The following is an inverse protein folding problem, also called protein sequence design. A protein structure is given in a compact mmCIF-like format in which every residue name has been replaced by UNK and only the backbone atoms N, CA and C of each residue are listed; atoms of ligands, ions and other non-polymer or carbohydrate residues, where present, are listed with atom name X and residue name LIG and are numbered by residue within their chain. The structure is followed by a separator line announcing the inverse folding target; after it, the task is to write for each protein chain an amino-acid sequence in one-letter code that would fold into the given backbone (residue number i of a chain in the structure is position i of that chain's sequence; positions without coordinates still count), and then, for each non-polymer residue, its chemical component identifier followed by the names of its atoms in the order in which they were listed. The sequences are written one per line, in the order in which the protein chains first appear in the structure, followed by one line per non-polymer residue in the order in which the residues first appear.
data_IF_201702023236
#
_entry.id   IF_201702023236
#
_cell.length_a   1.000
_cell.length_b   1.000
_cell.length_c   1.000
_cell.angle_alpha   90.00
_cell.angle_beta   90.00
_cell.angle_gamma   90.00
#
_symmetry.space_group_name_H-M   'P 1'
#
loop_
_entity.id
_entity.type
_entity.pdbx_description
1 polymer ?
#
# COMPACT_ATOMS: atom_id res chain seq x y z
N UNK A 1 32.03 -53.26 -24.30
CA UNK A 1 31.35 -51.93 -25.83
C UNK A 1 30.26 -50.70 -24.63
N UNK A 2 30.68 -49.65 -25.13
CA UNK A 2 30.26 -48.19 -24.48
C UNK A 2 29.53 -47.91 -25.07
N UNK A 3 27.93 -47.75 -25.26
CA UNK A 3 26.82 -47.20 -26.40
C UNK A 3 26.89 -45.62 -25.72
N UNK A 4 27.80 -45.15 -27.26
CA UNK A 4 27.85 -43.58 -26.38
C UNK A 4 25.79 -43.00 -26.67
N UNK A 5 25.28 -42.23 -25.25
CA UNK A 5 24.36 -42.04 -25.61
C UNK A 5 24.51 -40.42 -26.38
N UNK A 6 23.93 -40.11 -27.51
CA UNK A 6 23.63 -38.90 -27.79
C UNK A 6 22.92 -37.55 -27.35
N UNK A 7 23.52 -36.69 -27.12
CA UNK A 7 22.88 -35.32 -26.51
C UNK A 7 22.56 -33.97 -27.11
N UNK A 8 22.00 -34.40 -28.50
CA UNK A 8 21.24 -33.03 -28.98
C UNK A 8 20.24 -33.33 -29.30
N UNK A 9 19.09 -33.64 -29.13
CA UNK A 9 17.95 -34.03 -30.00
C UNK A 9 16.87 -34.65 -29.00
N UNK A 10 16.09 -33.33 -28.58
CA UNK A 10 14.71 -33.17 -28.12
C UNK A 10 14.52 -31.45 -27.95
N UNK A 11 14.31 -30.93 -29.18
CA UNK A 11 13.84 -29.57 -29.52
C UNK A 11 12.02 -29.46 -29.45
N UNK A 12 11.47 -30.92 -29.85
CA UNK A 12 10.42 -31.14 -29.98
C UNK A 12 9.25 -31.34 -28.99
N UNK A 13 9.87 -31.74 -27.64
CA UNK A 13 9.28 -32.18 -26.21
C UNK A 13 8.42 -33.36 -26.56
N UNK A 14 9.26 -34.06 -27.07
CA UNK A 14 8.54 -35.42 -27.89
C UNK A 14 8.47 -36.35 -26.71
N UNK A 15 9.32 -36.23 -25.42
CA UNK A 15 10.01 -37.43 -24.45
C UNK A 15 9.40 -37.06 -23.07
N UNK A 16 8.23 -37.17 -22.79
CA UNK A 16 7.88 -36.58 -21.26
C UNK A 16 8.78 -37.22 -20.05
N UNK A 17 9.89 -37.87 -20.49
CA UNK A 17 10.66 -38.99 -19.31
C UNK A 17 12.11 -38.69 -18.91
N UNK A 18 12.05 -37.93 -17.62
CA UNK A 18 13.56 -38.12 -17.15
C UNK A 18 14.25 -36.23 -16.54
N UNK A 19 13.36 -35.74 -15.92
CA UNK A 19 14.00 -34.65 -15.40
C UNK A 19 13.42 -34.80 -13.59
N UNK A 20 14.95 -35.82 -13.50
CA UNK A 20 14.83 -36.11 -11.53
C UNK A 20 15.49 -34.88 -11.24
N UNK A 21 15.00 -34.16 -10.95
CA UNK A 21 14.82 -32.80 -10.54
C UNK A 21 13.68 -31.87 -9.30
N UNK A 22 13.94 -30.85 -8.33
CA UNK A 22 13.70 -30.45 -7.54
C UNK A 22 12.02 -30.18 -8.50
N UNK A 23 11.03 -29.55 -8.69
CA UNK A 23 9.82 -28.85 -9.04
C UNK A 23 10.27 -27.42 -9.79
N UNK A 24 10.92 -26.85 -8.46
CA UNK A 24 11.61 -25.58 -8.88
C UNK A 24 12.63 -24.96 -9.74
N UNK A 25 13.83 -26.08 -9.82
CA UNK A 25 14.71 -26.41 -11.19
C UNK A 25 13.98 -26.55 -12.30
N UNK A 26 13.37 -28.02 -12.30
CA UNK A 26 12.36 -28.15 -13.78
C UNK A 26 11.83 -26.90 -14.26
N UNK A 27 10.80 -25.77 -13.75
CA UNK A 27 10.44 -24.44 -13.75
C UNK A 27 11.18 -23.53 -14.37
N UNK A 28 12.53 -23.77 -13.84
CA UNK A 28 13.41 -21.98 -14.20
C UNK A 28 14.19 -23.08 -16.02
N UNK A 29 14.01 -24.32 -15.59
CA UNK A 29 15.16 -24.92 -16.96
C UNK A 29 14.00 -24.56 -18.26
N UNK A 30 12.77 -24.83 -17.96
CA UNK A 30 11.68 -24.55 -19.20
C UNK A 30 11.72 -23.26 -19.31
N UNK A 31 11.44 -22.60 -18.92
CA UNK A 31 11.24 -21.10 -18.66
C UNK A 31 12.41 -20.41 -19.48
N UNK A 32 13.80 -21.25 -19.28
CA UNK A 32 14.74 -20.74 -20.18
C UNK A 32 15.04 -21.28 -21.73
N UNK A 33 14.30 -22.71 -21.68
CA UNK A 33 13.69 -22.88 -22.80
C UNK A 33 12.93 -22.26 -23.82
N UNK A 34 11.63 -21.81 -23.41
CA UNK A 34 10.92 -21.19 -24.18
C UNK A 34 11.62 -19.83 -24.60
N UNK A 35 12.38 -19.12 -23.39
CA UNK A 35 12.99 -18.27 -23.56
C UNK A 35 14.07 -17.98 -25.43
N UNK A 36 14.87 -19.45 -24.77
CA UNK A 36 15.38 -19.65 -25.82
C UNK A 36 14.66 -20.09 -27.76
N UNK A 37 13.69 -20.45 -27.73
CA UNK A 37 12.46 -21.07 -28.44
C UNK A 37 12.49 -19.46 -29.10
N UNK A 38 11.56 -18.22 -28.06
CA UNK A 38 11.20 -17.20 -28.55
C UNK A 38 12.27 -15.94 -28.96
N UNK A 39 13.74 -16.36 -28.45
CA UNK A 39 14.34 -15.52 -29.09
C UNK A 39 15.22 -16.21 -30.56
N UNK A 40 15.35 -17.13 -30.58
CA UNK A 40 15.20 -18.12 -32.17
C UNK A 40 14.27 -17.31 -33.10
N UNK A 41 12.75 -17.71 -32.79
CA UNK A 41 11.60 -17.40 -33.71
C UNK A 41 12.22 -15.65 -33.87
N UNK A 42 12.31 -15.00 -33.22
CA UNK A 42 12.42 -13.53 -33.50
C UNK A 42 13.87 -13.10 -34.28
N UNK A 43 14.33 -13.86 -34.39
CA UNK A 43 15.38 -13.64 -35.22
C UNK A 43 15.01 -14.47 -36.59
N UNK A 44 14.52 -15.16 -37.02
CA UNK A 44 14.14 -15.96 -38.40
C UNK A 44 12.99 -14.70 -38.36
N UNK A 45 12.03 -14.32 -37.71
CA UNK A 45 11.04 -13.17 -38.37
C UNK A 45 11.95 -11.99 -38.46
N UNK A 46 12.93 -11.66 -38.01
CA UNK A 46 13.54 -10.28 -37.62
C UNK A 46 14.62 -10.52 -39.34
N UNK A 47 14.67 -11.92 -39.76
CA UNK A 47 15.81 -11.86 -41.42
C UNK A 47 14.30 -12.14 -41.90
N UNK A 48 12.84 -12.19 -42.29
CA UNK A 48 12.38 -11.48 -43.53
C UNK A 48 12.33 -10.15 -44.01
N UNK A 49 12.02 -10.14 -45.40
CA UNK A 49 12.47 -8.96 -45.77
C UNK A 49 11.28 -7.49 -45.09
N UNK A 50 11.78 -6.49 -45.10
CA UNK A 50 10.34 -5.80 -44.60
C UNK A 50 9.20 -6.10 -45.88
N UNK A 51 7.99 -6.20 -45.32
CA UNK A 51 7.11 -6.75 -46.17
C UNK A 51 7.19 -5.51 -46.96
N UNK A 52 7.20 -5.11 -48.14
CA UNK A 52 6.48 -4.46 -49.91
C UNK A 52 5.55 -5.03 -50.03
N UNK A 53 4.12 -4.18 -49.51
CA UNK A 53 2.73 -4.22 -49.70
C UNK A 53 2.45 -3.22 -50.35
N UNK A 54 2.99 -3.17 -52.14
CA UNK A 54 2.73 -2.61 -53.20
C UNK A 54 1.73 -3.26 -53.88
N UNK A 55 0.14 -3.50 -53.37
CA UNK A 55 -0.92 -4.35 -54.25
C UNK A 55 -1.19 -3.03 -54.83
N UNK A 56 -1.08 -3.53 -55.86
CA UNK A 56 -1.78 -2.58 -57.74
C UNK A 56 -2.81 -3.33 -57.88
N UNK A 57 -3.64 -2.75 -56.98
CA UNK A 57 -5.21 -3.52 -57.27
C UNK A 57 -5.73 -3.21 -58.74
N UNK A 58 -5.33 -4.04 -59.57
CA UNK A 58 -5.61 -3.56 -61.40
C UNK A 58 -7.07 -4.46 -60.98
N UNK A 59 -8.21 -3.98 -60.82
CA UNK A 59 -9.24 -4.01 -61.22
C UNK A 59 -9.90 -4.40 -62.54
N UNK A 60 -9.70 -5.78 -63.09
CA UNK A 60 -10.31 -5.80 -64.64
C UNK A 60 -11.71 -5.38 -64.50
N UNK A 61 -12.37 -4.66 -65.44
CA UNK A 61 -13.34 -4.42 -65.83
C UNK A 61 -13.78 -5.65 -66.40
N UNK A 62 -14.82 -6.13 -65.75
CA UNK A 62 -15.50 -7.70 -65.90
C UNK A 62 -16.77 -7.15 -66.34
N UNK A 63 -17.06 -7.61 -67.63
CA UNK A 63 -18.10 -7.09 -68.29
C UNK A 63 -19.40 -7.70 -67.49
N UNK A 64 -20.40 -6.74 -68.06
CA UNK A 64 -21.51 -6.97 -66.65
C UNK A 64 -22.58 -8.52 -67.60
N UNK A 65 -22.01 -9.62 -66.67
CA UNK A 65 -22.97 -10.65 -67.05
C UNK A 65 -23.39 -11.02 -65.97
N UNK A 66 -25.25 -11.35 -66.04
CA UNK A 66 -26.29 -11.20 -64.80
C UNK A 66 -25.36 -12.48 -63.75
N UNK A 67 -25.51 -11.97 -62.70
CA UNK A 67 -25.46 -13.24 -61.67
C UNK A 67 -26.57 -12.61 -60.56
N UNK A 68 -27.01 -13.95 -60.05
CA UNK A 68 -28.22 -14.04 -59.62
C UNK A 68 -27.98 -13.01 -57.99
N UNK A 69 -29.52 -12.86 -57.57
CA UNK A 69 -29.22 -12.33 -56.10
C UNK A 69 -29.46 -13.16 -54.76
N UNK A 70 -28.45 -14.30 -54.95
CA UNK A 70 -28.16 -14.35 -53.64
C UNK A 70 -27.52 -13.93 -52.81
N UNK A 71 -28.61 -13.52 -52.23
CA UNK A 71 -28.31 -13.40 -50.09
C UNK A 71 -27.19 -13.91 -49.95
N UNK A 72 -25.50 -13.70 -50.15
CA UNK A 72 -24.91 -13.74 -50.04
C UNK A 72 -24.84 -13.60 -48.31
N UNK A 73 -25.11 -14.46 -47.74
CA UNK A 73 -24.81 -14.49 -45.81
C UNK A 73 -23.60 -14.19 -46.14
N UNK A 74 -23.48 -12.91 -45.56
CA UNK A 74 -22.25 -12.19 -45.26
C UNK A 74 -21.44 -12.81 -44.26
N UNK A 75 -20.45 -13.88 -44.19
CA UNK A 75 -19.94 -14.50 -43.05
C UNK A 75 -19.37 -13.72 -42.37
N UNK A 76 -20.26 -13.42 -41.40
CA UNK A 76 -20.15 -12.81 -40.47
C UNK A 76 -18.23 -13.05 -40.02
N UNK A 77 -17.62 -11.64 -39.78
CA UNK A 77 -16.66 -11.90 -39.44
C UNK A 77 -15.80 -12.42 -37.97
N UNK A 78 -15.15 -12.93 -37.54
CA UNK A 78 -14.68 -13.64 -36.39
C UNK A 78 -15.30 -13.10 -35.30
N UNK A 79 -14.52 -11.61 -35.33
CA UNK A 79 -15.12 -10.50 -34.58
C UNK A 79 -16.56 -9.81 -34.16
N UNK A 80 -17.30 -9.80 -34.81
CA UNK A 80 -18.90 -10.00 -35.49
C UNK A 80 -19.52 -10.63 -34.20
N UNK A 81 -19.23 -11.98 -34.95
CA UNK A 81 -19.45 -13.13 -34.18
C UNK A 81 -19.10 -13.12 -32.34
N UNK A 82 -18.04 -12.63 -32.12
CA UNK A 82 -18.02 -12.76 -30.62
C UNK A 82 -18.17 -11.43 -30.29
N UNK A 83 -18.83 -10.62 -30.60
CA UNK A 83 -19.00 -9.11 -30.10
C UNK A 83 -20.74 -9.33 -30.06
N UNK A 84 -21.38 -10.55 -30.93
CA UNK A 84 -22.66 -11.16 -30.64
C UNK A 84 -22.73 -11.45 -29.63
N UNK A 85 -21.88 -12.48 -29.47
CA UNK A 85 -22.05 -13.31 -27.96
C UNK A 85 -21.75 -12.84 -26.88
N UNK A 86 -20.63 -11.79 -27.46
CA UNK A 86 -20.42 -10.67 -25.96
C UNK A 86 -21.78 -9.95 -25.32
N UNK A 87 -22.59 -9.65 -26.00
CA UNK A 87 -23.26 -8.63 -26.04
C UNK A 87 -24.74 -9.46 -25.55
N UNK A 88 -25.08 -10.98 -25.77
CA UNK A 88 -25.81 -11.52 -25.26
C UNK A 88 -25.36 -12.46 -23.88
N UNK A 89 -24.69 -12.39 -24.07
CA UNK A 89 -24.09 -12.78 -22.67
C UNK A 89 -23.98 -11.80 -21.67
N UNK A 90 -23.55 -10.18 -21.73
CA UNK A 90 -23.61 -8.96 -20.87
C UNK A 90 -25.22 -8.99 -20.94
N UNK A 91 -26.26 -9.12 -21.79
CA UNK A 91 -27.81 -8.77 -21.77
C UNK A 91 -27.85 -9.76 -20.47
N UNK A 92 -27.64 -11.36 -20.65
CA UNK A 92 -27.78 -12.37 -20.15
C UNK A 92 -27.40 -11.89 -18.42
N UNK A 93 -26.37 -11.40 -18.28
CA UNK A 93 -25.71 -11.01 -16.91
C UNK A 93 -26.43 -10.00 -16.52
N UNK A 94 -26.94 -8.96 -16.90
CA UNK A 94 -27.75 -7.90 -16.56
C UNK A 94 -29.20 -8.75 -16.52
N UNK A 95 -29.30 -9.17 -16.87
CA UNK A 95 -30.93 -9.81 -16.75
C UNK A 95 -30.89 -10.76 -15.27
N UNK A 96 -29.83 -11.33 -14.91
CA UNK A 96 -29.20 -12.46 -14.10
C UNK A 96 -29.14 -11.52 -12.71
N UNK A 97 -28.26 -10.45 -12.90
CA UNK A 97 -28.20 -9.05 -11.97
C UNK A 97 -29.48 -8.60 -11.02
N UNK A 98 -30.57 -7.85 -12.24
CA UNK A 98 -31.68 -7.63 -12.05
C UNK A 98 -32.22 -8.42 -11.29
N UNK A 99 -32.75 -9.56 -11.57
CA UNK A 99 -33.10 -10.60 -10.71
C UNK A 99 -32.73 -11.01 -9.07
N UNK A 100 -30.91 -10.42 -8.89
CA UNK A 100 -30.76 -10.54 -7.65
C UNK A 100 -31.21 -9.55 -6.48
N UNK A 101 -30.59 -9.76 -5.37
CA UNK A 101 -31.18 -8.85 -4.25
C UNK A 101 -31.07 -7.67 -4.20
N UNK A 102 -31.48 -6.44 -4.24
CA UNK A 102 -31.55 -5.22 -4.09
C UNK A 102 -29.96 -4.62 -3.92
N UNK A 103 -29.44 -5.28 -2.81
CA UNK A 103 -28.05 -5.17 -1.98
C UNK A 103 -26.98 -5.84 -2.76
N UNK A 104 -27.30 -6.66 -3.23
CA UNK A 104 -26.37 -7.15 -4.37
C UNK A 104 -26.06 -6.58 -5.78
N UNK A 105 -26.87 -6.23 -6.30
CA UNK A 105 -26.72 -5.21 -7.29
C UNK A 105 -26.11 -3.64 -7.00
N UNK A 106 -26.78 -3.33 -5.80
CA UNK A 106 -25.82 -2.33 -5.52
C UNK A 106 -24.24 -2.10 -5.06
N UNK A 107 -23.94 -3.39 -4.86
CA UNK A 107 -22.59 -3.86 -4.20
C UNK A 107 -22.73 -3.03 -2.75
N UNK A 108 -23.94 -3.56 -2.23
CA UNK A 108 -24.01 -2.80 -0.79
C UNK A 108 -22.72 -3.49 0.47
N UNK A 109 -22.55 -2.98 1.56
CA UNK A 109 -21.91 -3.93 2.52
C UNK A 109 -22.86 -4.81 3.24
N UNK A 110 -22.70 -6.15 3.19
CA UNK A 110 -23.61 -7.00 3.78
C UNK A 110 -22.90 -7.58 4.71
N UNK A 111 -23.54 -8.23 5.44
CA UNK A 111 -23.18 -8.88 6.35
C UNK A 111 -22.43 -10.57 6.04
N UNK A 112 -21.22 -10.80 7.17
CA UNK A 112 -20.45 -12.31 6.56
C UNK A 112 -21.43 -13.41 7.47
N UNK A 113 -21.74 -12.75 8.51
CA UNK A 113 -22.63 -13.93 9.22
C UNK A 113 -24.00 -13.28 9.68
N UNK A 114 -24.79 -14.06 9.52
CA UNK A 114 -26.88 -13.37 10.31
C UNK A 114 -26.97 -14.68 11.24
N UNK A 115 -27.70 -14.14 12.16
CA UNK A 115 -28.25 -14.80 13.33
C UNK A 115 -29.88 -14.51 13.28
N UNK A 116 -30.62 -15.17 13.10
CA UNK A 116 -32.46 -15.18 13.47
C UNK A 116 -32.72 -14.43 14.07
N UNK A 117 -31.98 -14.22 15.73
CA UNK A 117 -32.57 -13.56 16.55
C UNK A 117 -32.00 -12.05 16.00
N UNK A 118 -31.58 -11.77 15.65
CA UNK A 118 -31.68 -9.88 15.09
C UNK A 118 -32.42 -9.81 14.23
N UNK A 119 -32.84 -10.76 13.62
CA UNK A 119 -34.07 -10.31 12.86
C UNK A 119 -35.66 -9.76 13.70
N UNK A 120 -35.61 -8.55 13.72
CA UNK A 120 -36.76 -8.44 14.05
C UNK A 120 -38.02 -7.69 13.07
N UNK A 121 -39.65 -8.26 12.86
CA UNK A 121 -40.71 -8.02 12.35
C UNK A 121 -41.18 -8.15 13.21
N UNK A 122 -43.11 -7.49 12.93
CA UNK A 122 -44.27 -7.71 13.41
C UNK A 122 -44.82 -9.10 13.25
N UNK A 123 -44.30 -9.41 12.00
CA UNK A 123 -45.07 -10.64 11.68
C UNK A 123 -43.88 -11.90 11.77
N UNK A 124 -44.23 -13.19 12.42
CA UNK A 124 -42.81 -13.87 12.42
C UNK A 124 -42.49 -14.42 10.92
N UNK A 125 -43.55 -14.55 10.10
CA UNK A 125 -43.09 -15.51 8.46
C UNK A 125 -42.31 -14.29 7.74
N UNK A 126 -42.59 -13.22 8.12
CA UNK A 126 -41.44 -12.04 7.26
C UNK A 126 -40.04 -11.94 7.77
N UNK A 127 -40.07 -12.59 8.88
CA UNK A 127 -38.69 -12.43 10.08
C UNK A 127 -37.62 -14.19 9.17
N UNK A 128 -38.72 -15.00 9.07
CA UNK A 128 -38.00 -16.39 8.59
C UNK A 128 -37.53 -16.52 7.44
N UNK A 129 -38.71 -15.45 6.31
CA UNK A 129 -38.46 -15.26 4.75
C UNK A 129 -37.08 -14.45 4.55
N UNK A 130 -36.94 -13.05 5.59
CA UNK A 130 -35.81 -12.13 5.53
C UNK A 130 -34.81 -13.00 5.95
N UNK A 131 -34.78 -13.82 7.32
CA UNK A 131 -33.77 -14.45 7.08
C UNK A 131 -33.17 -15.84 5.93
N UNK A 132 -34.59 -16.56 5.54
CA UNK A 132 -33.95 -16.98 4.54
C UNK A 132 -33.02 -16.49 2.95
N UNK A 133 -33.66 -15.62 2.46
CA UNK A 133 -33.04 -14.20 1.75
C UNK A 133 -31.71 -13.76 2.07
N UNK A 134 -31.22 -13.74 3.36
CA UNK A 134 -30.41 -13.46 3.94
C UNK A 134 -28.92 -14.54 4.02
N UNK A 135 -29.24 -15.66 4.12
CA UNK A 135 -28.11 -16.75 4.21
C UNK A 135 -28.48 -17.41 2.78
N UNK A 136 -29.33 -17.16 1.82
CA UNK A 136 -29.35 -17.26 0.22
C UNK A 136 -27.86 -16.55 -0.58
N UNK A 137 -28.59 -15.13 -0.18
CA UNK A 137 -27.00 -14.18 -0.30
C UNK A 137 -25.95 -14.28 -0.21
N UNK A 138 -25.36 -14.68 1.30
CA UNK A 138 -24.42 -15.45 2.12
C UNK A 138 -23.75 -16.19 1.09
N UNK A 139 -23.98 -17.13 0.60
CA UNK A 139 -23.78 -18.43 -0.30
C UNK A 139 -23.61 -18.89 -1.17
N UNK A 140 -24.65 -17.67 -1.72
CA UNK A 140 -24.33 -17.65 -3.24
C UNK A 140 -23.44 -16.69 -3.82
N UNK A 141 -23.47 -15.47 -3.29
CA UNK A 141 -23.29 -14.14 -3.41
C UNK A 141 -22.22 -13.61 -2.25
N UNK A 142 -21.25 -14.49 -2.24
CA UNK A 142 -20.26 -14.30 -0.85
C UNK A 142 -19.24 -12.82 -0.95
N UNK A 143 -19.39 -11.99 -0.28
CA UNK A 143 -18.48 -10.70 0.63
C UNK A 143 -16.88 -11.18 0.16
N UNK A 144 -16.28 -10.74 -1.29
CA UNK A 144 -15.18 -10.59 -1.10
C UNK A 144 -13.87 -9.73 0.05
N UNK A 145 -14.07 -9.95 1.18
CA UNK A 145 -13.70 -9.27 1.61
C UNK A 145 -12.24 -9.19 1.94
N UNK A 146 -11.86 -8.88 0.96
CA UNK A 146 -9.68 -8.83 -0.07
C UNK A 146 -9.13 -9.39 1.12
N UNK A 147 -8.92 -9.80 2.62
CA UNK A 147 -8.23 -10.71 3.37
C UNK A 147 -8.51 -11.81 2.80
N UNK A 148 -9.46 -12.64 2.01
CA UNK A 148 -9.55 -14.08 1.04
C UNK A 148 -8.62 -13.92 -0.22
N UNK A 149 -8.15 -12.78 -0.82
CA UNK A 149 -7.29 -13.15 -1.48
C UNK A 149 -5.82 -13.95 -1.50
N UNK A 150 -5.34 -13.62 -0.12
CA UNK A 150 -3.96 -14.28 0.24
C UNK A 150 -4.18 -16.08 0.87
N UNK A 151 -5.07 -16.62 1.09
CA UNK A 151 -5.12 -18.24 0.83
C UNK A 151 -5.50 -19.00 -0.34
N UNK A 152 -4.49 -18.74 -0.98
CA UNK A 152 -4.52 -20.11 -2.48
C UNK A 152 -4.89 -21.44 -2.03
N UNK A 153 -4.73 -21.67 -0.64
CA UNK A 153 -5.28 -23.08 0.13
C UNK A 153 -6.26 -21.97 1.00
N UNK A 154 -7.66 -22.72 0.53
CA UNK A 154 -8.90 -22.53 0.70
C UNK A 154 -9.19 -23.97 1.11
N UNK A 155 -8.80 -24.81 1.86
CA UNK A 155 -9.09 -25.89 2.34
C UNK A 155 -10.31 -26.21 2.09
N UNK A 156 -10.94 -26.99 1.38
CA UNK A 156 -12.54 -27.81 1.35
C UNK A 156 -12.70 -27.85 2.72
N UNK A 157 -13.29 -26.77 3.87
CA UNK A 157 -14.07 -27.16 4.36
C UNK A 157 -15.05 -28.07 3.78
N UNK A 158 -15.40 -29.15 4.12
CA UNK A 158 -16.52 -30.28 4.01
C UNK A 158 -17.83 -30.18 4.31
N UNK A 159 -18.33 -28.80 4.47
CA UNK A 159 -20.28 -28.37 4.17
C UNK A 159 -20.06 -28.21 2.94
N UNK A 160 -20.73 -28.59 1.85
CA UNK A 160 -21.92 -27.64 1.29
C UNK A 160 -22.78 -27.22 1.67
N UNK A 161 -22.87 -26.00 1.97
CA UNK A 161 -23.96 -25.17 3.18
C UNK A 161 -24.82 -25.38 1.36
N UNK A 162 -25.42 -26.06 1.57
CA UNK A 162 -26.94 -26.37 0.91
C UNK A 162 -27.77 -24.69 0.19
N UNK A 163 -27.47 -24.74 -0.40
CA UNK A 163 -27.97 -22.86 -1.46
C UNK A 163 -29.21 -23.44 -0.95
N UNK A 164 -30.08 -22.27 -0.15
CA UNK A 164 -31.29 -22.68 0.72
C UNK A 164 -32.25 -22.62 -1.00
N UNK A 165 -33.10 -23.12 -1.42
CA UNK A 165 -34.03 -22.83 -2.36
C UNK A 165 -34.62 -21.40 -1.82
N UNK A 166 -34.58 -20.63 -2.77
CA UNK A 166 -36.18 -19.40 -3.05
C UNK A 166 -37.08 -19.99 -4.15
N UNK A 167 -38.08 -19.45 -3.77
CA UNK A 167 -39.35 -19.49 -4.61
C UNK A 167 -38.54 -18.57 -6.16
N UNK A 168 -38.95 -19.19 -6.87
CA UNK A 168 -38.48 -18.59 -8.44
C UNK A 168 -39.64 -17.79 -9.18
N UNK A 169 -40.09 -16.24 -8.95
CA UNK A 169 -40.86 -15.70 -9.61
C UNK A 169 -40.48 -15.13 -10.77
N UNK A 170 -41.24 -14.93 -12.05
CA UNK A 170 -41.02 -14.67 -13.17
C UNK A 170 -41.31 -12.81 -13.35
N UNK A 171 -41.01 -12.40 -14.03
CA UNK A 171 -39.88 -10.60 -14.61
C UNK A 171 -41.58 -10.15 -14.39
N UNK A 172 -42.63 -10.29 -15.16
CA UNK A 172 -44.32 -10.16 -14.90
C UNK A 172 -44.52 -9.96 -13.79
N UNK A 173 -44.64 -11.13 -12.87
CA UNK A 173 -45.18 -11.28 -11.39
C UNK A 173 -44.15 -10.11 -10.16
N UNK A 174 -43.12 -9.95 -11.08
CA UNK A 174 -41.70 -9.01 -9.94
C UNK A 174 -42.49 -7.94 -10.17
N UNK A 175 -43.04 -7.50 -11.52
CA UNK A 175 -43.20 -6.10 -11.75
C UNK A 175 -44.75 -5.86 -11.48
N UNK A 176 -45.66 -6.61 -11.48
CA UNK A 176 -46.69 -6.56 -10.76
C UNK A 176 -46.91 -6.23 -8.94
N UNK A 177 -45.90 -7.08 -8.78
CA UNK A 177 -45.66 -6.72 -7.10
C UNK A 177 -44.86 -5.47 -6.90
N UNK A 178 -43.97 -4.93 -7.81
CA UNK A 178 -43.50 -3.98 -8.09
C UNK A 178 -44.64 -2.30 -7.54
N UNK A 179 -45.48 -2.81 -8.77
CA UNK A 179 -46.60 -1.73 -9.19
C UNK A 179 -47.69 -1.64 -7.38
N UNK A 180 -48.41 -2.98 -7.31
CA UNK A 180 -49.17 -2.92 -5.83
C UNK A 180 -48.06 -2.59 -4.84
N UNK A 181 -46.86 -2.44 -4.31
CA UNK A 181 -46.00 -2.02 -3.23
C UNK A 181 -46.51 -0.03 -3.62
N UNK A 182 -46.21 0.22 -5.06
CA UNK A 182 -46.02 0.97 -5.11
C UNK A 182 -47.48 2.20 -4.40
N UNK A 183 -48.43 1.54 -5.04
CA UNK A 183 -49.52 1.92 -4.95
C UNK A 183 -50.39 1.64 -3.32
N UNK A 184 -49.84 0.72 -3.02
CA UNK A 184 -50.20 0.76 -1.53
C UNK A 184 -49.41 1.92 -0.57
N UNK A 185 -47.99 2.02 -1.32
CA UNK A 185 -47.43 3.19 -0.19
C UNK A 185 -47.82 4.67 -1.08
N UNK A 186 -48.25 4.68 -1.86
CA UNK A 186 -49.03 6.22 -2.30
C UNK A 186 -50.46 6.49 -1.57
N UNK A 187 -50.76 5.26 -0.66
CA UNK A 187 -52.50 5.38 -0.24
C UNK A 187 -51.83 5.71 1.33
N UNK A 188 -50.75 5.70 1.64
CA UNK A 188 -50.15 5.84 2.62
C UNK A 188 -49.48 7.18 2.96
N UNK A 189 -49.03 7.96 1.81
CA UNK A 189 -48.75 9.20 1.86
C UNK A 189 -46.97 9.07 1.72
N UNK A 190 -46.63 7.93 1.23
CA UNK A 190 -45.25 7.60 0.82
C UNK A 190 -44.78 7.79 -0.44
N UNK A 191 -44.29 8.94 -1.39
CA UNK A 191 -44.44 9.15 -2.74
C UNK A 191 -42.89 8.21 -3.04
N UNK A 192 -43.33 7.14 -3.86
CA UNK A 192 -41.30 6.77 -4.60
C UNK A 192 -40.76 5.88 -3.61
N UNK A 193 -41.66 4.47 -3.13
CA UNK A 193 -40.40 3.98 -2.29
C UNK A 193 -39.53 3.38 -2.85
N UNK A 194 -39.25 2.82 -4.15
CA UNK A 194 -38.37 2.86 -4.93
C UNK A 194 -37.10 3.36 -5.35
N UNK A 195 -36.87 4.86 -4.98
CA UNK A 195 -36.71 5.77 -5.77
C UNK A 195 -34.90 5.58 -4.47
N UNK A 196 -33.90 5.53 -5.18
CA UNK A 196 -32.37 5.72 -4.46
C UNK A 196 -32.70 7.20 -3.73
N UNK A 197 -32.51 6.61 -2.27
CA UNK A 197 -32.50 7.48 -1.33
C UNK A 197 -31.46 8.09 -1.46
N UNK A 198 -30.90 9.59 -0.95
CA UNK A 198 -29.97 10.51 -0.83
C UNK A 198 -29.42 10.04 -0.10
N UNK A 199 -28.18 9.35 -0.61
CA UNK A 199 -26.97 9.37 0.26
C UNK A 199 -26.55 9.48 1.82
N UNK A 200 -27.07 10.77 1.90
CA UNK A 200 -26.67 11.97 3.09
C UNK A 200 -27.48 10.93 4.10
N UNK A 201 -28.92 10.81 3.59
CA UNK A 201 -30.05 10.28 4.22
C UNK A 201 -30.17 8.75 4.48
N UNK A 202 -29.41 8.18 3.77
CA UNK A 202 -29.12 6.81 3.76
C UNK A 202 -27.50 6.79 5.56
N UNK A 203 -26.39 7.41 5.09
CA UNK A 203 -25.79 7.98 5.97
C UNK A 203 -26.12 7.99 7.25
N UNK A 204 -27.41 9.05 7.55
CA UNK A 204 -27.74 9.38 8.97
C UNK A 204 -28.59 7.78 9.21
N UNK A 205 -29.21 7.39 8.44
CA UNK A 205 -29.87 6.46 9.18
C UNK A 205 -29.18 5.05 9.49
N UNK A 206 -28.34 5.06 8.96
CA UNK A 206 -27.27 4.14 8.98
C UNK A 206 -26.21 4.28 10.47
N UNK A 207 -26.00 5.43 10.83
CA UNK A 207 -25.12 6.12 12.09
C UNK A 207 -25.97 5.83 12.94
N UNK A 208 -27.35 6.42 12.90
CA UNK A 208 -28.42 5.89 13.78
C UNK A 208 -28.60 5.03 14.31
N UNK A 209 -28.66 3.44 13.02
CA UNK A 209 -29.07 2.36 13.46
C UNK A 209 -27.66 1.49 14.29
N UNK A 210 -26.39 1.46 13.50
CA UNK A 210 -25.34 1.56 14.29
C UNK A 210 -24.92 2.21 15.25
N UNK A 211 -25.34 3.43 15.85
CA UNK A 211 -24.86 3.74 17.47
C UNK A 211 -26.30 2.90 18.41
N UNK A 212 -27.63 2.45 17.87
CA UNK A 212 -28.23 1.50 18.38
C UNK A 212 -26.98 0.34 19.38
N UNK A 213 -26.21 -0.12 18.48
CA UNK A 213 -25.46 -1.42 19.00
C UNK A 213 -24.39 -0.85 19.90
N UNK A 214 -23.75 0.36 19.95
CA UNK A 214 -23.16 0.54 21.32
C UNK A 214 -23.08 2.20 21.05
N UNK A 215 -24.04 2.45 22.45
CA UNK A 215 -23.70 4.09 22.55
C UNK A 215 -23.07 4.25 24.16
N UNK A 216 -21.95 4.98 24.49
CA UNK A 216 -21.73 5.55 25.68
C UNK A 216 -22.87 6.11 26.08
N UNK A 217 -23.45 6.04 26.91
CA UNK A 217 -24.59 6.59 27.98
C UNK A 217 -24.08 8.50 27.84
N UNK A 218 -25.02 9.19 27.12
CA UNK A 218 -25.17 10.14 27.33
C UNK A 218 -25.49 11.55 28.48
N UNK A 219 -24.71 10.81 29.62
CA UNK A 219 -24.93 11.38 30.75
C UNK A 219 -23.47 12.38 31.40
N UNK A 220 -23.61 12.60 31.69
CA UNK A 220 -21.94 13.70 32.79
C UNK A 220 -22.16 13.56 33.64
N UNK A 221 -22.95 12.57 33.86
CA UNK A 221 -22.48 11.97 35.95
C UNK A 221 -21.35 10.98 35.67
N UNK A 222 -20.73 10.90 37.01
CA UNK A 222 -19.61 9.51 37.27
C UNK A 222 -20.23 7.89 36.51
N UNK A 223 -21.15 8.53 36.12
CA UNK A 223 -21.93 6.30 35.82
C UNK A 223 -21.84 6.63 34.40
N UNK A 224 -20.75 6.60 33.57
CA UNK A 224 -20.51 6.67 32.05
C UNK A 224 -20.91 5.13 31.29
N UNK A 225 -21.79 4.29 31.82
CA UNK A 225 -21.87 3.35 31.44
C UNK A 225 -22.32 3.31 29.99
N UNK A 226 -21.68 1.84 29.36
CA UNK A 226 -22.53 1.69 28.02
C UNK A 226 -23.49 1.40 27.90
N UNK A 227 -24.31 1.71 27.30
CA UNK A 227 -25.75 1.20 26.72
C UNK A 227 -26.01 0.91 25.25
N UNK A 228 -27.05 -0.52 25.38
CA UNK A 228 -27.02 -1.23 24.40
C UNK A 228 -28.79 -1.17 24.38
N UNK A 229 -29.12 -0.88 22.95
CA UNK A 229 -30.55 -0.54 23.23
C UNK A 229 -31.29 -1.84 23.06
N UNK A 230 -30.25 -3.13 22.18
CA UNK A 230 -30.86 -4.26 22.26
C UNK A 230 -30.95 -5.35 24.06
N UNK A 231 -30.01 -4.76 24.43
CA UNK A 231 -30.09 -5.57 25.51
C UNK A 231 -30.38 -5.03 26.82
N UNK A 232 -31.51 -5.67 27.35
CA UNK A 232 -32.06 -5.04 28.70
C UNK A 232 -31.54 -5.91 29.89
N UNK A 233 -31.62 -6.75 29.71
CA UNK A 233 -30.71 -7.46 30.94
C UNK A 233 -29.23 -7.22 30.71
N UNK A 234 -28.90 -6.97 32.32
CA UNK A 234 -27.44 -7.14 32.39
C UNK A 234 -26.66 -8.15 31.86
N UNK A 235 -27.01 -9.01 32.07
CA UNK A 235 -26.34 -10.40 31.26
C UNK A 235 -26.14 -10.07 29.92
N UNK A 236 -27.38 -9.70 29.08
CA UNK A 236 -27.15 -9.61 27.70
C UNK A 236 -26.06 -8.00 27.55
N UNK A 237 -26.14 -7.60 28.33
CA UNK A 237 -24.74 -6.42 27.98
C UNK A 237 -23.78 -6.66 28.21
N UNK A 238 -23.16 -7.73 29.72
CA UNK A 238 -22.33 -7.64 29.79
C UNK A 238 -21.74 -9.25 28.73
N UNK A 239 -22.56 -9.88 27.94
CA UNK A 239 -22.50 -10.89 26.52
C UNK A 239 -21.97 -9.55 25.60
N UNK A 240 -22.55 -8.97 25.65
CA UNK A 240 -22.41 -7.70 24.73
C UNK A 240 -20.75 -7.21 24.33
N UNK A 241 -20.52 -6.49 25.59
CA UNK A 241 -19.19 -5.87 25.89
C UNK A 241 -18.39 -7.09 25.83
N UNK A 242 -18.49 -8.23 26.44
CA UNK A 242 -17.32 -9.17 26.14
C UNK A 242 -17.12 -9.92 24.60
N UNK A 243 -18.21 -9.63 23.86
CA UNK A 243 -18.08 -9.96 22.51
C UNK A 243 -17.45 -9.11 21.77
N UNK A 244 -17.91 -7.36 21.78
CA UNK A 244 -17.22 -6.31 21.56
C UNK A 244 -15.23 -6.24 22.02
N UNK A 245 -15.09 -6.64 23.51
CA UNK A 245 -13.87 -6.66 24.23
C UNK A 245 -13.06 -7.92 23.27
N UNK A 246 -13.61 -8.74 22.74
CA UNK A 246 -13.09 -9.88 21.82
C UNK A 246 -12.49 -10.10 20.46
N UNK A 247 -13.31 -8.96 20.04
CA UNK A 247 -13.09 -8.21 18.48
C UNK A 247 -11.97 -6.92 18.61
N UNK A 248 -12.53 -6.67 19.85
CA UNK A 248 -11.29 -5.72 19.80
C UNK A 248 -10.04 -5.95 19.80
N UNK A 249 -9.78 -6.71 20.83
CA UNK A 249 -8.63 -7.55 20.73
C UNK A 249 -7.86 -8.35 19.48
N UNK A 250 -8.84 -8.64 18.96
CA UNK A 250 -8.30 -9.32 17.18
C UNK A 250 -7.82 -8.53 16.63
N UNK A 251 -8.52 -7.50 16.54
CA UNK A 251 -8.15 -6.03 15.68
C UNK A 251 -6.84 -5.17 16.12
N UNK A 252 -6.58 -4.94 17.75
CA UNK A 252 -5.39 -4.87 18.34
C UNK A 252 -4.54 -6.16 17.81
N UNK A 253 -4.29 -6.94 17.84
CA UNK A 253 -3.46 -7.69 17.43
C UNK A 253 -3.53 -8.14 16.51
N UNK A 254 -3.90 -7.65 15.34
CA UNK A 254 -3.60 -7.69 13.91
C UNK A 254 -2.83 -6.03 13.58
N UNK A 255 -3.36 -4.90 14.19
CA UNK A 255 -3.07 -3.92 14.19
C UNK A 255 -1.49 -3.82 14.76
N UNK A 256 -1.00 -4.29 15.96
CA UNK A 256 0.45 -4.41 16.62
C UNK A 256 1.06 -5.37 15.79
N UNK A 257 0.82 -6.08 14.99
CA UNK A 257 1.86 -6.87 14.28
C UNK A 257 1.48 -6.60 12.63
N UNK A 258 0.84 -5.16 12.12
CA UNK A 258 0.82 -4.34 11.25
C UNK A 258 2.30 -3.48 11.20
N UNK A 259 2.00 -2.95 12.66
CA UNK A 259 2.83 -1.55 13.09
C UNK A 259 4.12 -2.07 13.13
N UNK A 260 4.74 -2.92 13.73
CA UNK A 260 5.69 -3.79 14.04
C UNK A 260 6.03 -4.69 12.25
N UNK A 261 5.39 -4.35 11.47
CA UNK A 261 6.20 -4.75 10.13
C UNK A 261 6.46 -3.69 9.66
N UNK A 262 5.88 -2.89 9.66
CA UNK A 262 6.01 -1.64 9.40
C UNK A 262 7.10 -0.63 9.65
N UNK A 263 7.41 -1.03 11.07
CA UNK A 263 8.40 -0.24 12.02
C UNK A 263 9.96 -1.06 11.89
N UNK A 264 9.73 -2.24 10.90
CA UNK A 264 10.98 -3.22 10.42
C UNK A 264 11.21 -2.66 9.72
N UNK A 265 10.25 -2.01 8.43
CA UNK A 265 10.65 -2.03 6.93
C UNK A 265 11.09 -0.47 7.29
N UNK A 266 10.95 0.42 8.10
CA UNK A 266 10.66 1.76 7.98
C UNK A 266 12.68 1.34 8.73
N UNK A 267 12.67 1.15 9.41
CA UNK A 267 14.30 0.40 9.92
C UNK A 267 14.95 0.53 8.98
N UNK A 268 14.98 -0.88 8.12
CA UNK A 268 15.36 -1.05 7.05
C UNK A 268 15.62 -0.05 5.99
N UNK A 269 14.53 0.80 5.77
CA UNK A 269 14.93 1.87 4.70
C UNK A 269 15.23 2.68 5.23
N UNK A 270 15.31 3.46 6.66
CA UNK A 270 16.14 4.70 7.08
C UNK A 270 16.91 4.82 7.68
N UNK A 271 17.23 3.34 7.93
CA UNK A 271 18.11 3.13 9.18
C UNK A 271 19.66 3.51 8.39
N UNK A 272 20.17 3.70 7.46
CA UNK A 272 20.99 4.18 6.62
C UNK A 272 20.89 5.75 6.89
N UNK A 273 20.00 6.25 6.55
CA UNK A 273 19.69 7.72 7.19
C UNK A 273 19.86 8.25 8.36
N UNK A 274 19.19 7.07 9.48
CA UNK A 274 19.56 7.72 10.97
C UNK A 274 20.93 7.46 10.72
N UNK A 275 21.91 6.83 10.84
CA UNK A 275 23.17 6.70 11.23
C UNK A 275 23.98 7.98 10.51
N UNK A 276 23.43 8.12 9.09
CA UNK A 276 24.69 9.36 8.59
C UNK A 276 23.84 10.69 9.64
N UNK A 277 22.51 10.80 10.00
CA UNK A 277 22.40 11.81 10.79
C UNK A 277 22.99 12.41 11.87
N UNK A 278 23.20 10.87 12.77
CA UNK A 278 23.74 10.74 13.84
C UNK A 278 25.05 10.90 13.68
N UNK A 279 25.69 10.44 12.70
CA UNK A 279 26.99 10.82 12.76
C UNK A 279 27.43 12.20 12.13
N UNK A 280 26.41 13.12 11.07
CA UNK A 280 26.91 14.17 11.62
C UNK A 280 26.53 15.35 12.91
N UNK A 281 25.31 14.72 13.43
CA UNK A 281 25.58 15.34 14.67
C UNK A 281 26.57 15.20 15.63
N UNK A 282 26.77 14.16 15.86
CA UNK A 282 28.63 13.86 16.26
C UNK A 282 29.75 14.97 15.71
N UNK A 283 29.80 14.40 14.89
CA UNK A 283 31.06 15.37 14.00
C UNK A 283 30.32 16.77 14.19
N UNK A 284 29.46 17.38 14.31
CA UNK A 284 29.10 19.23 14.28
C UNK A 284 29.58 19.15 16.04
N UNK A 285 29.03 18.62 16.51
CA UNK A 285 29.19 18.85 18.44
C UNK A 285 31.34 18.51 18.40
N UNK A 286 31.80 17.91 17.83
CA UNK A 286 32.83 18.02 18.03
C UNK A 286 33.51 19.00 16.95
N UNK A 287 32.97 19.55 16.12
CA UNK A 287 33.49 20.75 15.53
C UNK A 287 33.12 22.22 16.49
N UNK A 288 32.11 22.09 16.72
CA UNK A 288 31.98 22.94 17.88
C UNK A 288 32.61 23.21 19.36
N UNK A 289 33.10 21.75 19.68
CA UNK A 289 33.84 22.17 20.96
C UNK A 289 35.28 22.45 20.18
N UNK A 290 35.68 22.13 19.54
CA UNK A 290 37.09 22.52 19.05
C UNK A 290 37.00 24.06 18.23
N UNK A 291 35.81 24.81 18.18
CA UNK A 291 35.98 26.10 17.54
C UNK A 291 36.04 26.84 18.60
N UNK A 292 35.20 26.10 19.93
CA UNK A 292 35.10 26.91 21.33
C UNK A 292 36.64 26.83 21.86
N UNK A 293 37.67 25.69 21.84
CA UNK A 293 38.89 25.86 22.40
C UNK A 293 39.71 26.67 21.31
N UNK A 294 39.29 26.52 19.99
CA UNK A 294 39.96 27.74 19.03
C UNK A 294 40.45 29.15 19.94
N UNK A 295 38.74 29.27 19.97
CA UNK A 295 38.47 30.90 20.32
C UNK A 295 38.81 31.06 21.70
N UNK A 296 38.74 30.03 22.58
CA UNK A 296 40.02 30.39 24.09
C UNK A 296 41.30 30.49 23.93
N UNK A 297 42.02 29.45 22.72
CA UNK A 297 43.10 29.69 22.71
C UNK A 297 43.55 31.16 21.97
N UNK A 298 42.95 31.44 21.24
CA UNK A 298 43.07 32.95 20.64
C UNK A 298 42.89 34.28 21.63
N UNK A 299 42.03 34.21 22.51
CA UNK A 299 41.81 35.07 23.53
C UNK A 299 43.27 35.02 24.61
N UNK A 300 43.55 33.26 24.79
CA UNK A 300 44.86 33.66 25.34
C UNK A 300 46.32 34.09 24.94
N UNK A 301 46.44 33.68 23.32
CA UNK A 301 47.66 33.81 22.64
C UNK A 301 47.27 35.60 22.49
N UNK A 302 46.51 36.57 22.09
CA UNK A 302 46.42 37.45 22.23
C UNK A 302 46.75 38.61 23.97
N UNK A 303 46.61 37.69 24.67
CA UNK A 303 46.80 38.42 25.87
C UNK A 303 48.25 37.87 26.13
N UNK A 304 48.32 36.92 26.13
CA UNK A 304 50.25 36.89 26.15
C UNK A 304 50.89 37.45 25.08
N UNK A 305 50.79 37.62 23.93
CA UNK A 305 51.44 38.41 22.85
C UNK A 305 51.49 40.03 23.14
N UNK A 306 50.29 40.56 24.17
CA UNK A 306 50.64 42.22 24.52
C UNK A 306 51.42 41.90 25.81
N UNK A 307 51.14 40.98 26.33
CA UNK A 307 52.09 40.65 27.22
C UNK A 307 53.92 40.65 27.18
N UNK A 308 53.79 39.96 26.45
CA UNK A 308 55.13 39.60 25.83
C UNK A 308 55.75 40.95 25.45
N UNK A 309 54.77 41.81 24.66
CA UNK A 309 55.10 42.92 23.76
C UNK A 309 55.75 43.77 25.04
N UNK A 310 55.20 44.23 26.17
CA UNK A 310 55.20 44.78 27.18
C UNK A 310 56.70 44.38 27.89
N UNK A 311 56.66 42.85 28.05
CA UNK A 311 57.93 42.38 28.89
C UNK A 311 59.31 42.58 27.55
N UNK A 312 59.26 42.91 26.45
CA UNK A 312 60.31 42.90 25.79
C UNK A 312 60.79 44.58 25.47
N UNK A 313 59.55 45.57 25.60
CA UNK A 313 60.02 46.45 25.94
C UNK A 313 60.87 47.23 27.10
N UNK A 314 60.32 46.59 28.20
CA UNK A 314 60.94 46.52 29.72
C UNK A 314 62.34 46.16 29.65
N UNK A 315 62.35 45.11 29.14
CA UNK A 315 63.78 44.19 29.44
C UNK A 315 64.78 44.92 28.05
N UNK A 316 64.38 45.37 26.99
CA UNK A 316 65.01 45.96 26.38
C UNK A 316 65.80 47.34 26.83
N UNK A 317 64.84 48.31 27.54
CA UNK A 317 64.84 49.38 28.33
C UNK A 317 66.15 49.03 29.58
N UNK A 318 65.98 48.25 30.07
CA UNK A 318 67.02 47.63 31.17
C UNK A 318 68.36 47.36 30.64
N UNK A 319 68.38 46.51 29.56
CA UNK A 319 69.83 46.54 29.07
C UNK A 319 70.54 47.46 28.68
N UNK A 320 69.64 48.44 27.98
CA UNK A 320 70.52 49.82 27.39
C UNK A 320 70.85 50.35 28.62
N UNK A 321 69.71 50.52 29.80
CA UNK A 321 70.70 50.98 31.28
C UNK A 321 71.71 50.62 31.36
N UNK A 322 71.85 49.34 31.75
CA UNK A 322 73.11 48.20 32.47
C UNK A 322 74.03 48.67 30.83
N UNK A 323 74.03 48.63 29.64
CA UNK A 323 75.07 49.07 28.71
C UNK A 323 75.70 50.39 29.38
N UNK A 324 74.76 51.22 29.33
CA UNK A 324 74.72 52.71 29.23
C UNK A 324 75.83 53.00 30.62
N UNK A 325 75.20 52.36 31.50
CA UNK A 325 76.19 52.13 33.21
C UNK A 325 77.93 51.51 32.77
N UNK A 326 77.39 50.74 32.09
CA UNK A 326 78.81 49.66 31.67
C UNK A 326 79.62 50.90 31.19
N UNK A 327 79.45 51.34 30.13
CA UNK A 327 79.89 52.41 29.12
C UNK A 327 80.72 53.93 30.22
N UNK A 328 79.89 54.09 31.18
CA UNK A 328 80.37 55.43 31.95
C UNK A 328 81.29 54.75 33.13
N UNK A 329 81.50 53.62 33.53
CA UNK A 329 82.12 53.47 34.07
C UNK A 329 83.79 52.79 33.34
N UNK A 330 82.70 52.22 32.04
CA UNK A 330 84.66 52.31 31.05
C UNK A 330 85.53 53.66 30.68
N UNK A 331 84.64 54.58 30.64
CA UNK A 331 85.09 55.86 30.06
C UNK A 331 85.68 56.44 31.58
N UNK A 332 85.56 56.49 32.96
CA UNK A 332 85.82 56.89 33.92
C UNK A 332 86.87 55.97 34.53
N UNK A 333 86.92 54.47 34.44
CA UNK A 333 88.16 53.69 33.92
C UNK A 333 89.54 54.34 33.08
N UNK A 334 89.33 54.29 31.82
CA UNK A 334 90.25 54.82 30.81
C UNK A 334 90.63 56.17 31.28
N UNK A 335 89.86 57.29 31.88
CA UNK A 335 90.33 58.37 32.88
C UNK A 335 91.54 58.66 33.44
N UNK A 336 91.30 57.43 34.55
CA UNK A 336 91.89 57.58 35.96
C UNK A 336 93.18 56.53 35.23
N UNK A 337 93.25 55.57 34.19
CA UNK A 337 94.49 54.91 33.80
C UNK A 337 95.33 56.21 33.27
N UNK A 338 94.49 57.14 32.12
CA UNK A 338 95.30 58.30 31.44
C UNK A 338 95.92 58.93 32.30
N UNK A 339 95.07 59.62 33.57
CA UNK A 339 95.78 60.35 34.75
C UNK A 339 97.21 59.38 35.58
N UNK A 340 97.15 57.87 35.55
CA UNK A 340 98.13 57.85 36.40
C UNK A 340 99.72 57.32 35.15
N UNK A 341 99.31 57.28 33.68
CA UNK A 341 100.40 57.29 32.92
C UNK A 341 100.94 58.75 32.81
N UNK A 342 100.01 60.20 33.24
CA UNK A 342 100.61 61.30 33.33
C UNK A 342 101.25 61.63 34.34
N UNK A 343 100.88 60.99 35.31
CA UNK A 343 101.28 61.15 37.38
C UNK A 343 103.02 59.93 36.87
N UNK A 344 103.32 59.01 36.12
CA UNK A 344 104.28 58.21 35.36
C UNK A 344 105.34 59.01 35.01
N UNK A 345 105.05 59.66 34.06
CA UNK A 345 105.82 60.50 32.99
C UNK A 345 106.41 61.90 32.98
N UNK A 346 106.04 62.68 34.26
CA UNK A 346 106.39 63.27 35.40
C UNK A 346 107.86 63.32 36.20
#
# INVERSE_FOLDING_TARGET
MSVARTPLRDELGINPEQLYGTEVENARVEKARVKRLAATLRKDFNSLPAPQNEYEINVPEKEEADDDHVTALREEDAGEQEAREQHQRELEQERELKRRSTAVQKRLPRPSKVKKVLIHSAVNEIADEMYRMLEHDLVKYPVDDGKAKKSKKRKKSSSAVTVPQLQQFSDSEMEQARQMVQIEASLCGVNDVWKSQDTLVLGAKWKEVQARFLCKADGEGKAGGVAFQFATSIEDKLRAVQARFSELKETEQFLTKRAQKLDERSRVVNGGFYRRSQQGMESLRDYMTELQNATIEQACFENLSSLESQALQSRMTRLANDVNSQQLLEVKLQKQYAALLQEQQQ
#
